data_IF_476854132300
#
_entry.id   IF_476854132300
#
_cell.length_a   1.000
_cell.length_b   1.000
_cell.length_c   1.000
_cell.angle_alpha   90.00
_cell.angle_beta   90.00
_cell.angle_gamma   90.00
#
_symmetry.space_group_name_H-M   'P 1'
#
loop_
_entity.id
_entity.type
_entity.pdbx_description
1 polymer ?
#
# COMPACT_ATOMS: atom_id res chain seq x y z
N UNK A 1 22.21 -19.54 -5.46
CA UNK A 1 21.65 -19.19 -6.46
C UNK A 1 21.50 -20.04 -7.31
N UNK A 2 20.35 -20.42 -7.48
CA UNK A 2 19.78 -21.87 -8.21
C UNK A 2 19.18 -20.96 -9.15
N UNK A 3 19.26 -21.12 -10.60
CA UNK A 3 18.20 -21.17 -11.80
C UNK A 3 17.53 -21.98 -11.67
N UNK A 4 16.28 -22.26 -12.00
CA UNK A 4 15.18 -23.00 -12.35
C UNK A 4 14.49 -22.95 -13.33
N UNK A 5 14.30 -21.72 -14.30
CA UNK A 5 13.30 -21.44 -15.56
C UNK A 5 14.03 -20.61 -15.99
N UNK A 6 13.78 -20.38 -17.35
CA UNK A 6 14.35 -19.33 -18.20
C UNK A 6 13.38 -18.01 -18.02
N UNK A 7 12.06 -18.16 -17.30
CA UNK A 7 11.59 -16.66 -16.89
C UNK A 7 12.28 -16.11 -16.26
N UNK A 8 12.28 -14.68 -15.46
CA UNK A 8 12.91 -13.55 -15.11
C UNK A 8 12.87 -14.08 -13.94
N UNK A 9 11.59 -14.87 -13.33
CA UNK A 9 11.95 -14.94 -11.99
C UNK A 9 12.17 -16.37 -12.08
N UNK A 10 13.00 -16.81 -12.66
CA UNK A 10 13.09 -18.00 -12.85
C UNK A 10 14.91 -18.54 -11.69
N UNK A 11 14.68 -17.72 -10.24
CA UNK A 11 16.27 -17.88 -9.83
C UNK A 11 16.39 -17.28 -8.77
N UNK A 12 16.68 -18.03 -7.54
CA UNK A 12 16.79 -17.57 -6.07
C UNK A 12 17.06 -15.72 -5.96
N UNK A 13 17.84 -15.37 -6.45
CA UNK A 13 18.72 -14.02 -6.86
C UNK A 13 17.38 -13.23 -7.63
N UNK A 14 16.53 -13.47 -8.10
CA UNK A 14 15.24 -12.38 -8.59
C UNK A 14 14.25 -12.55 -7.39
N UNK A 15 14.04 -13.73 -6.91
CA UNK A 15 12.81 -13.99 -5.85
C UNK A 15 13.09 -12.66 -4.78
N UNK A 16 14.50 -12.40 -4.47
CA UNK A 16 14.76 -11.67 -3.41
C UNK A 16 14.76 -10.31 -3.71
N UNK A 17 14.59 -9.50 -5.30
CA UNK A 17 14.47 -8.11 -5.29
C UNK A 17 13.13 -8.06 -5.35
N UNK A 18 11.88 -9.01 -5.61
CA UNK A 18 10.36 -8.62 -5.55
C UNK A 18 10.23 -8.41 -4.15
N UNK A 19 10.68 -9.26 -3.11
CA UNK A 19 10.39 -8.94 -2.18
C UNK A 19 11.29 -7.09 -1.52
N UNK A 20 12.32 -7.20 -2.28
CA UNK A 20 12.57 -5.64 -2.11
C UNK A 20 11.87 -4.56 -2.60
N UNK A 21 11.42 -4.62 -4.13
CA UNK A 21 10.22 -4.04 -4.24
C UNK A 21 9.49 -3.63 -3.47
N UNK A 22 8.41 -4.61 -2.79
CA UNK A 22 7.62 -4.57 -1.78
C UNK A 22 7.98 -3.98 -0.83
N UNK A 23 8.80 -4.04 -0.26
CA UNK A 23 9.63 -3.63 1.18
C UNK A 23 9.82 -2.11 0.90
N UNK A 24 10.15 -1.86 -0.62
CA UNK A 24 10.26 -0.14 -0.72
C UNK A 24 8.98 0.24 -0.62
N UNK A 25 8.01 -0.19 -1.09
CA UNK A 25 6.44 0.49 -1.22
C UNK A 25 5.72 0.40 0.03
N UNK A 26 5.93 -0.54 1.00
CA UNK A 26 5.67 -0.94 2.20
C UNK A 26 6.82 0.54 2.56
N UNK A 27 7.59 0.38 2.92
CA UNK A 27 8.48 1.84 3.29
C UNK A 27 7.96 3.31 3.01
N UNK A 28 7.52 3.36 1.70
CA UNK A 28 7.13 5.20 1.51
C UNK A 28 5.39 4.74 1.96
N UNK A 29 4.46 3.57 2.36
CA UNK A 29 3.36 3.81 3.27
C UNK A 29 3.77 4.60 4.35
N UNK A 30 4.77 3.71 5.16
CA UNK A 30 5.03 4.12 6.65
C UNK A 30 5.45 5.63 6.98
N UNK A 31 6.31 6.48 5.76
CA UNK A 31 6.94 7.54 5.96
C UNK A 31 5.56 8.24 5.28
N UNK A 32 4.66 8.45 4.36
CA UNK A 32 3.33 8.95 4.09
C UNK A 32 2.60 9.15 5.36
N UNK A 33 1.91 7.49 5.85
CA UNK A 33 1.44 7.65 7.23
C UNK A 33 1.77 8.58 8.21
N UNK A 34 2.95 8.53 8.84
CA UNK A 34 3.99 9.62 9.04
C UNK A 34 3.85 11.17 9.52
N UNK A 35 4.12 11.19 7.55
CA UNK A 35 3.47 12.76 7.40
C UNK A 35 2.14 12.93 7.51
N UNK A 36 1.24 12.31 7.21
CA UNK A 36 0.14 12.30 6.88
C UNK A 36 -0.70 13.12 8.41
N UNK A 37 -0.17 12.38 9.38
CA UNK A 37 -0.18 12.44 10.72
C UNK A 37 -0.85 13.70 11.42
N UNK A 38 0.57 15.15 10.37
CA UNK A 38 0.58 16.43 11.10
C UNK A 38 0.01 17.43 9.89
N UNK A 39 -0.48 16.93 8.63
CA UNK A 39 -0.97 17.45 7.19
C UNK A 39 -2.33 17.47 7.07
N UNK A 40 -3.15 18.40 6.55
CA UNK A 40 -4.42 18.86 6.26
C UNK A 40 -4.60 18.98 4.93
N UNK A 41 -3.44 19.16 3.87
CA UNK A 41 -3.88 19.43 2.63
C UNK A 41 -4.06 18.03 1.76
N UNK A 42 -5.16 18.60 0.67
CA UNK A 42 -5.89 17.44 0.00
C UNK A 42 -3.88 16.78 -1.06
N UNK A 43 -4.16 15.65 -0.72
CA UNK A 43 -2.51 14.53 -1.13
C UNK A 43 -3.39 13.33 -0.79
N UNK A 44 -2.83 12.15 -2.02
CA UNK A 44 -3.40 10.92 -2.16
C UNK A 44 -1.91 9.98 -2.65
N UNK A 45 -0.72 10.55 -1.56
CA UNK A 45 0.60 9.86 -1.97
C UNK A 45 0.23 8.52 -1.26
N UNK A 46 -0.02 8.49 -0.60
CA UNK A 46 -0.24 7.05 0.28
C UNK A 46 -1.31 6.02 -0.57
N UNK A 47 -2.16 6.15 -0.87
CA UNK A 47 -3.40 5.65 -1.29
C UNK A 47 -2.34 5.38 -3.05
N UNK A 48 -1.91 5.94 -3.61
CA UNK A 48 -0.93 5.67 -4.72
C UNK A 48 0.12 4.73 -4.09
N UNK A 49 0.67 4.60 -3.09
CA UNK A 49 1.64 3.37 -2.68
C UNK A 49 1.04 1.97 -2.65
N UNK A 50 0.14 2.63 -1.94
CA UNK A 50 -1.31 1.24 -1.71
C UNK A 50 -1.11 0.20 -2.79
N UNK A 51 -1.74 1.01 -4.30
CA UNK A 51 -1.99 0.70 -5.68
C UNK A 51 -1.04 -0.05 -5.98
N UNK A 52 0.55 0.65 -5.86
CA UNK A 52 1.14 0.03 -6.69
C UNK A 52 1.62 -1.34 -5.51
N UNK A 53 1.35 -1.55 -4.29
CA UNK A 53 2.18 -2.75 -3.52
C UNK A 53 0.73 -3.71 -3.95
N UNK A 54 -0.02 -3.47 -4.10
CA UNK A 54 -1.37 -4.80 -4.20
C UNK A 54 -1.16 -4.80 -5.88
N UNK A 55 -0.61 -4.12 -6.90
CA UNK A 55 -0.03 -4.44 -8.23
C UNK A 55 0.91 -5.32 -8.00
N UNK A 56 2.08 -5.38 -6.93
CA UNK A 56 3.31 -6.49 -7.11
C UNK A 56 2.63 -7.52 -5.90
N UNK A 57 1.47 -7.16 -5.26
CA UNK A 57 0.99 -8.29 -4.29
C UNK A 57 0.49 -9.65 -5.62
N UNK A 58 -0.46 -9.41 -6.49
CA UNK A 58 -1.27 -9.99 -7.11
C UNK A 58 -0.22 -10.81 -8.02
N UNK A 59 1.15 -10.46 -8.01
CA UNK A 59 1.79 -11.28 -8.85
C UNK A 59 2.71 -12.10 -7.89
N UNK A 60 3.36 -11.71 -6.64
CA UNK A 60 4.09 -12.83 -6.07
C UNK A 60 3.32 -12.38 -4.60
N UNK A 61 2.31 -13.47 -4.40
CA UNK A 61 1.00 -13.08 -3.34
C UNK A 61 1.78 -13.84 -2.30
N UNK A 62 2.85 -15.10 -2.28
CA UNK A 62 3.85 -16.01 -0.97
C UNK A 62 4.40 -14.54 -0.22
N UNK A 63 5.23 -13.63 -1.05
CA UNK A 63 5.77 -12.54 -0.41
C UNK A 63 5.43 -11.61 0.11
N UNK A 64 3.91 -11.25 -0.22
CA UNK A 64 2.58 -10.18 0.12
C UNK A 64 2.29 -10.87 1.38
N UNK A 65 1.76 -12.13 1.58
CA UNK A 65 1.40 -12.37 2.57
C UNK A 65 2.15 -13.10 3.91
N UNK A 66 4.00 -13.01 3.63
CA UNK A 66 4.99 -12.82 4.45
C UNK A 66 5.01 -11.54 5.05
N UNK A 67 4.92 -10.11 4.34
CA UNK A 67 5.28 -8.98 4.46
C UNK A 67 4.38 -8.07 4.78
N UNK A 68 3.07 -8.46 4.42
CA UNK A 68 1.90 -7.51 4.35
C UNK A 68 1.63 -7.97 6.00
N UNK A 69 1.76 -7.15 6.81
CA UNK A 69 1.15 -7.30 8.02
C UNK A 69 -0.30 -6.38 8.82
N UNK A 70 -1.20 -6.85 9.03
CA UNK A 70 -2.63 -6.80 9.90
C UNK A 70 -2.72 -5.48 10.63
N UNK A 71 -1.39 -5.76 11.44
CA UNK A 71 -1.33 -4.64 12.11
C UNK A 71 -0.80 -3.16 11.78
N UNK A 72 -0.08 -3.42 10.45
CA UNK A 72 0.21 -2.07 9.61
C UNK A 72 -0.62 -1.65 9.08
N UNK A 73 -1.52 -2.66 8.28
CA UNK A 73 -2.76 -2.21 7.20
C UNK A 73 -3.56 -1.41 8.49
N UNK A 74 -3.82 -1.57 9.39
CA UNK A 74 -4.45 -0.61 10.47
C UNK A 74 -4.15 0.64 10.90
N UNK A 75 -3.01 0.85 11.09
CA UNK A 75 -2.19 1.80 11.86
C UNK A 75 -2.85 2.99 10.22
N UNK A 76 -2.72 2.39 9.61
CA UNK A 76 -2.18 2.90 7.98
C UNK A 76 -4.24 3.32 7.43
N UNK A 77 -4.89 2.51 7.36
CA UNK A 77 -6.43 3.06 7.49
C UNK A 77 -6.49 4.40 8.89
N UNK A 78 -6.42 3.62 9.93
CA UNK A 78 -6.44 4.74 10.94
C UNK A 78 -6.10 6.06 10.64
N UNK A 79 -4.81 6.28 10.19
CA UNK A 79 -3.97 7.38 10.13
C UNK A 79 -4.63 8.23 8.36
N UNK A 80 -4.88 7.59 8.07
CA UNK A 80 -5.74 7.75 6.12
C UNK A 80 -6.98 8.89 6.70
N UNK A 81 -7.62 7.61 7.18
CA UNK A 81 -8.99 7.90 8.02
C UNK A 81 -9.00 9.87 8.79
N UNK A 82 -8.02 9.84 9.59
CA UNK A 82 -8.16 10.35 10.32
C UNK A 82 -7.34 11.66 9.49
N UNK A 83 -6.55 11.66 8.58
CA UNK A 83 -5.95 12.71 7.50
C UNK A 83 -7.61 13.05 6.90
N UNK A 84 -8.29 12.01 5.94
CA UNK A 84 -9.45 12.43 5.29
C UNK A 84 -10.54 13.53 6.27
N UNK A 85 -10.24 13.21 7.43
CA UNK A 85 -11.31 13.93 7.97
C UNK A 85 -11.40 15.44 8.41
N UNK A 86 -9.59 15.60 8.59
CA UNK A 86 -9.02 16.85 8.70
C UNK A 86 -9.29 17.95 7.16
N UNK A 87 -8.82 16.83 5.84
CA UNK A 87 -8.44 17.62 4.49
C UNK A 87 -9.95 17.73 4.13
N UNK A 88 -10.89 16.95 4.31
CA UNK A 88 -11.82 16.67 3.62
C UNK A 88 -12.73 18.18 3.06
N UNK A 89 -12.67 19.22 4.01
CA UNK A 89 -13.14 20.48 3.78
C UNK A 89 -12.33 21.77 2.23
N UNK A 90 -11.12 20.76 2.32
CA UNK A 90 -10.22 21.29 0.95
C UNK A 90 -9.96 20.66 0.16
N UNK A 91 -11.15 19.35 -0.35
CA UNK A 91 -11.39 18.49 -1.60
C UNK A 91 -12.54 19.15 -1.65
N UNK A 92 -12.69 19.13 -3.10
CA UNK A 92 -13.32 19.32 -4.13
C UNK A 92 -14.69 18.14 -3.69
N UNK A 93 -15.96 18.83 -3.35
CA UNK A 93 -17.19 18.34 -2.92
C UNK A 93 -17.23 17.04 -3.89
N UNK A 94 -17.43 17.16 -5.55
CA UNK A 94 -17.72 16.02 -6.41
C UNK A 94 -16.77 14.81 -6.43
N UNK A 95 -15.53 15.22 -5.60
CA UNK A 95 -14.22 13.82 -5.40
C UNK A 95 -14.26 13.14 -3.62
N UNK A 96 -15.04 14.02 -3.11
CA UNK A 96 -14.77 13.16 -1.69
C UNK A 96 -15.30 11.71 -1.87
N UNK A 97 -16.31 11.27 -1.96
CA UNK A 97 -17.11 10.15 -1.69
C UNK A 97 -16.23 8.78 -2.53
N UNK A 98 -15.97 9.54 -4.05
CA UNK A 98 -15.10 8.76 -4.61
C UNK A 98 -13.27 8.21 -3.85
N UNK A 99 -12.71 9.50 -3.15
CA UNK A 99 -11.25 9.04 -2.56
C UNK A 99 -11.48 8.18 -1.39
N UNK A 100 -13.08 8.28 -0.83
CA UNK A 100 -13.59 7.60 0.07
C UNK A 100 -13.59 6.03 -0.47
N UNK A 101 -14.60 5.80 -1.43
CA UNK A 101 -14.67 4.76 -2.03
C UNK A 101 -13.62 4.17 -2.28
N UNK A 102 -12.65 4.85 -3.12
CA UNK A 102 -11.14 3.84 -3.63
C UNK A 102 -10.48 3.55 -1.98
N UNK A 103 -9.78 4.47 -1.05
CA UNK A 103 -9.26 4.03 -0.50
C UNK A 103 -10.10 2.71 0.32
N UNK A 104 -11.39 2.73 0.66
CA UNK A 104 -11.99 1.69 1.26
C UNK A 104 -11.74 0.32 0.52
N UNK A 105 -11.60 0.34 -1.06
CA UNK A 105 -11.34 -0.82 -1.59
C UNK A 105 -9.96 -1.51 -1.55
N UNK A 106 -9.00 -0.30 -1.48
CA UNK A 106 -7.78 -0.34 -1.47
C UNK A 106 -7.32 -1.06 -0.02
N UNK A 107 -7.95 -0.91 1.06
CA UNK A 107 -7.43 -1.64 2.49
C UNK A 107 -8.67 -2.64 2.59
N UNK A 108 -9.84 -3.23 1.84
CA UNK A 108 -10.26 -3.67 1.87
C UNK A 108 -9.28 -5.25 1.26
N UNK A 109 -8.58 -4.93 -0.24
CA UNK A 109 -8.16 -5.97 -1.13
C UNK A 109 -6.55 -6.03 0.18
N UNK A 110 -5.78 -4.89 0.60
CA UNK A 110 -4.70 -5.38 1.88
C UNK A 110 -5.29 -5.98 2.93
N UNK A 111 -6.39 -6.60 3.43
CA UNK A 111 -6.69 -7.10 4.56
C UNK A 111 -7.27 -8.73 3.89
N UNK A 112 -7.65 -8.47 2.66
CA UNK A 112 -7.40 -10.17 2.45
C UNK A 112 -5.80 -10.68 2.03
N UNK A 113 -5.18 -9.91 2.14
CA UNK A 113 -3.94 -10.56 1.95
C UNK A 113 -2.97 -10.41 3.13
N UNK A 114 -2.95 -9.68 4.25
CA UNK A 114 -2.29 -9.53 5.30
C UNK A 114 -2.65 -10.84 6.43
N UNK A 115 -1.46 -10.86 7.22
CA UNK A 115 -1.09 -11.73 8.12
C UNK A 115 -1.37 -11.26 9.24
#
# INVERSE_FOLDING_TARGET
MKIYSTEPNGNEAADLEHALYMNMAIDKIKEESARLKGVDTPIQIMLAHIDILLHLSKKFEQDAELLILSEDVNDWRETFGNWFERAEKKIPAKFRTGIKASADSLFAELDEIAS
#
